data_IF_795984470189
#
_entry.id   IF_795984470189
#
_cell.length_a   1.000
_cell.length_b   1.000
_cell.length_c   1.000
_cell.angle_alpha   90.00
_cell.angle_beta   90.00
_cell.angle_gamma   90.00
#
_symmetry.space_group_name_H-M   'P 1'
#
loop_
_entity.id
_entity.type
_entity.pdbx_description
1 polymer ?
#
# COMPACT_ATOMS: atom_id res chain seq x y z
N UNK A 1 -5.32 -19.68 -47.05
CA UNK A 1 -3.80 -19.32 -47.09
C UNK A 1 -2.98 -20.42 -46.61
N UNK A 2 -3.10 -21.51 -46.19
CA UNK A 2 -2.28 -23.04 -46.05
C UNK A 2 -1.79 -23.66 -46.55
N UNK A 3 -1.02 -23.27 -48.10
CA UNK A 3 -0.71 -24.24 -49.00
C UNK A 3 0.90 -23.38 -49.76
N UNK A 4 1.20 -22.47 -49.06
CA UNK A 4 2.32 -21.78 -48.77
C UNK A 4 3.61 -22.35 -48.27
N UNK A 5 3.74 -23.10 -47.75
CA UNK A 5 5.05 -23.66 -46.17
C UNK A 5 5.46 -25.26 -47.11
N UNK A 6 5.05 -25.43 -48.09
CA UNK A 6 5.46 -26.82 -48.60
C UNK A 6 6.70 -27.13 -49.50
N UNK A 7 7.45 -25.73 -49.61
CA UNK A 7 8.65 -26.14 -50.61
C UNK A 7 9.68 -24.78 -49.84
N UNK A 8 10.47 -25.26 -49.14
CA UNK A 8 11.93 -25.02 -48.50
C UNK A 8 12.74 -26.11 -48.33
N UNK A 9 12.90 -26.78 -48.33
CA UNK A 9 14.40 -27.80 -48.51
C UNK A 9 15.74 -27.65 -47.37
N UNK A 10 15.65 -26.26 -46.96
CA UNK A 10 16.93 -25.63 -46.41
C UNK A 10 16.76 -26.00 -44.80
N UNK A 11 15.36 -25.69 -44.38
CA UNK A 11 15.69 -25.69 -42.78
C UNK A 11 15.43 -27.27 -41.97
N UNK A 12 16.33 -28.20 -42.60
CA UNK A 12 16.85 -29.18 -41.55
C UNK A 12 17.95 -29.23 -41.08
N UNK A 13 18.40 -28.42 -40.94
CA UNK A 13 19.60 -28.28 -40.01
C UNK A 13 19.11 -27.23 -38.52
N UNK A 14 17.89 -26.69 -38.42
CA UNK A 14 17.99 -25.66 -37.10
C UNK A 14 16.96 -26.60 -36.20
N UNK A 15 16.72 -27.90 -36.70
CA UNK A 15 15.80 -28.69 -35.95
C UNK A 15 16.46 -29.73 -35.24
N UNK A 16 17.96 -29.59 -35.67
CA UNK A 16 19.11 -31.00 -34.58
C UNK A 16 19.07 -30.72 -33.39
N UNK A 17 19.46 -29.81 -32.51
CA UNK A 17 19.48 -29.34 -31.13
C UNK A 17 17.89 -29.16 -30.42
N UNK A 18 16.67 -29.31 -31.60
CA UNK A 18 15.92 -29.13 -30.59
C UNK A 18 15.66 -30.39 -30.17
N UNK A 19 14.95 -30.44 -28.16
CA UNK A 19 14.04 -31.42 -27.81
C UNK A 19 13.09 -32.29 -28.56
N UNK A 20 13.23 -33.45 -28.40
CA UNK A 20 12.07 -34.14 -29.11
C UNK A 20 10.85 -34.05 -28.71
N UNK A 21 10.53 -33.21 -27.56
CA UNK A 21 8.63 -33.18 -27.40
C UNK A 21 8.70 -31.50 -28.13
N UNK A 22 9.56 -30.88 -28.27
CA UNK A 22 8.67 -29.74 -29.42
C UNK A 22 8.80 -29.78 -30.45
N UNK A 23 10.14 -30.72 -31.43
CA UNK A 23 9.88 -31.34 -32.13
C UNK A 23 8.31 -32.02 -32.81
N UNK A 24 7.76 -33.10 -31.57
CA UNK A 24 6.98 -33.22 -31.53
C UNK A 24 5.53 -32.54 -31.78
N UNK A 25 5.73 -31.47 -30.62
CA UNK A 25 4.75 -30.12 -30.75
C UNK A 25 4.54 -29.97 -32.08
N UNK A 26 5.15 -29.84 -33.42
CA UNK A 26 5.55 -28.86 -34.25
C UNK A 26 4.82 -30.15 -35.44
N UNK A 27 4.86 -31.07 -35.03
CA UNK A 27 4.37 -32.37 -36.56
C UNK A 27 3.16 -32.55 -35.82
N UNK A 28 2.72 -32.76 -34.75
CA UNK A 28 1.05 -32.95 -33.96
C UNK A 28 0.50 -32.04 -33.88
N UNK A 29 1.10 -30.72 -33.98
CA UNK A 29 0.19 -29.70 -32.77
C UNK A 29 0.69 -29.38 -31.32
N UNK A 30 -0.01 -28.31 -31.22
CA UNK A 30 -0.15 -28.88 -29.36
C UNK A 30 -1.76 -29.34 -29.13
N UNK A 31 -1.18 -30.55 -28.00
CA UNK A 31 -2.29 -31.01 -27.15
C UNK A 31 -3.20 -30.21 -26.66
N UNK A 32 -5.31 -30.20 -27.26
CA UNK A 32 -5.68 -29.38 -26.35
C UNK A 32 -6.99 -29.76 -25.44
N UNK A 33 -6.16 -30.73 -24.34
CA UNK A 33 -7.12 -31.31 -23.27
C UNK A 33 -5.77 -31.16 -22.29
N UNK A 34 -5.57 -30.20 -21.90
CA UNK A 34 -4.73 -29.78 -20.73
C UNK A 34 -5.28 -28.55 -19.96
N UNK A 35 -5.45 -28.40 -18.95
CA UNK A 35 -5.42 -27.32 -17.98
C UNK A 35 -4.65 -26.25 -17.73
N UNK A 36 -4.76 -25.32 -17.97
CA UNK A 36 -3.33 -23.73 -17.89
C UNK A 36 -3.62 -23.60 -16.37
N UNK A 37 -3.01 -23.82 -15.38
CA UNK A 37 -3.14 -23.09 -13.80
C UNK A 37 -1.71 -21.98 -13.68
N UNK A 38 -2.34 -20.79 -14.38
CA UNK A 38 -1.18 -19.68 -14.03
C UNK A 38 -1.54 -18.83 -12.77
N UNK A 39 0.00 -18.60 -11.76
CA UNK A 39 0.15 -17.55 -10.80
C UNK A 39 0.84 -16.25 -11.23
N UNK A 40 0.70 -15.21 -10.79
CA UNK A 40 1.26 -14.40 -10.97
C UNK A 40 1.37 -13.05 -10.42
N UNK A 41 2.51 -12.47 -9.39
CA UNK A 41 1.74 -10.61 -8.65
C UNK A 41 1.94 -9.93 -9.97
N UNK A 42 1.60 -10.08 -11.16
CA UNK A 42 1.69 -8.84 -12.15
C UNK A 42 -0.01 -8.24 -12.06
N UNK A 43 -0.17 -6.58 -12.28
CA UNK A 43 -1.10 -6.20 -12.88
C UNK A 43 -2.01 -6.77 -13.72
N UNK A 44 -3.53 -7.11 -14.04
CA UNK A 44 -4.21 -7.41 -15.05
C UNK A 44 -3.84 -7.47 -15.97
N UNK A 45 -3.38 -6.19 -16.11
CA UNK A 45 -3.39 -4.99 -17.51
C UNK A 45 -1.89 -5.32 -18.70
N UNK A 46 -0.85 -6.39 -17.11
CA UNK A 46 0.48 -6.42 -18.01
C UNK A 46 0.19 -7.70 -18.75
N UNK A 47 -1.23 -8.86 -17.91
CA UNK A 47 -1.06 -10.08 -18.69
C UNK A 47 -1.20 -9.97 -20.10
N UNK A 48 -0.87 -10.87 -20.97
CA UNK A 48 -1.37 -11.04 -22.57
C UNK A 48 -2.84 -11.27 -22.27
N UNK A 49 -3.75 -10.25 -23.13
CA UNK A 49 -5.01 -10.18 -22.60
C UNK A 49 -5.43 -11.68 -23.59
N UNK A 50 -5.06 -12.27 -24.40
CA UNK A 50 -5.20 -13.39 -25.15
C UNK A 50 -5.25 -14.49 -24.34
N UNK A 51 -4.64 -14.59 -23.17
CA UNK A 51 -4.99 -15.16 -21.69
C UNK A 51 -5.44 -14.85 -21.07
N UNK A 52 -5.52 -13.98 -20.47
CA UNK A 52 -7.01 -13.74 -19.65
C UNK A 52 -8.14 -13.85 -20.30
N UNK A 53 -8.69 -13.75 -21.65
CA UNK A 53 -9.99 -14.39 -22.10
C UNK A 53 -10.18 -15.37 -21.89
N UNK A 54 -9.71 -16.23 -21.42
CA UNK A 54 -9.74 -18.07 -22.22
C UNK A 54 -9.40 -18.71 -20.20
N UNK A 55 -9.49 -17.57 -19.25
CA UNK A 55 -9.06 -17.83 -18.39
C UNK A 55 -9.93 -17.30 -17.27
N UNK A 56 -10.39 -18.33 -16.30
CA UNK A 56 -10.90 -17.44 -14.76
C UNK A 56 -9.76 -16.92 -14.13
N UNK A 57 -10.35 -15.54 -14.02
CA UNK A 57 -9.58 -14.79 -12.91
C UNK A 57 -9.70 -15.08 -11.08
N UNK A 58 -9.33 -15.61 -10.67
CA UNK A 58 -9.39 -15.87 -9.42
C UNK A 58 -7.73 -14.72 -8.43
N UNK A 59 -8.59 -13.47 -7.90
CA UNK A 59 -7.53 -12.71 -7.13
C UNK A 59 -7.76 -13.08 -5.43
N UNK A 60 -6.07 -13.38 -5.02
CA UNK A 60 -5.99 -13.38 -3.60
C UNK A 60 -5.71 -11.86 -2.69
N UNK A 61 -5.86 -12.13 -1.59
CA UNK A 61 -6.17 -10.77 -0.95
C UNK A 61 -4.91 -10.83 -0.03
N UNK A 62 -4.42 -9.28 0.02
CA UNK A 62 -3.40 -9.64 1.12
C UNK A 62 -3.10 -10.14 2.23
N UNK A 63 -2.41 -10.99 3.29
CA UNK A 63 -2.66 -11.70 4.45
C UNK A 63 -2.65 -11.02 5.21
N UNK A 64 -3.52 -11.04 5.95
CA UNK A 64 -4.19 -10.28 7.60
C UNK A 64 -2.97 -10.47 8.32
N UNK A 65 -2.88 -10.08 9.67
CA UNK A 65 -2.28 -10.35 10.94
C UNK A 65 -2.17 -12.11 11.27
N UNK A 66 -3.97 -11.44 11.70
CA UNK A 66 -4.29 -13.25 11.95
C UNK A 66 -3.78 -14.69 10.93
N UNK A 67 -3.87 -13.97 9.30
CA UNK A 67 -3.67 -15.34 8.62
C UNK A 67 -2.15 -15.45 8.50
N UNK A 68 -1.03 -14.41 9.11
CA UNK A 68 0.04 -14.50 9.57
C UNK A 68 0.66 -15.23 10.75
N UNK A 69 -0.08 -14.82 11.60
CA UNK A 69 -0.35 -15.69 13.09
C UNK A 69 -0.59 -17.40 13.06
N UNK A 70 -1.71 -17.48 12.04
CA UNK A 70 -2.12 -18.70 12.11
C UNK A 70 -1.09 -19.52 11.25
N UNK A 71 -0.35 -18.89 10.11
CA UNK A 71 0.74 -19.63 9.20
C UNK A 71 2.26 -19.55 10.17
N UNK A 72 2.15 -18.89 11.12
CA UNK A 72 3.45 -19.01 11.91
C UNK A 72 2.96 -20.08 13.08
N UNK A 73 1.83 -20.19 13.85
CA UNK A 73 1.35 -21.55 15.13
C UNK A 73 1.75 -22.84 13.85
N UNK A 74 0.96 -22.92 12.67
CA UNK A 74 1.04 -23.74 11.91
C UNK A 74 2.41 -24.37 11.79
N UNK A 75 3.15 -23.59 11.52
CA UNK A 75 4.98 -23.66 11.04
C UNK A 75 5.29 -24.45 12.30
N UNK A 76 5.64 -23.61 13.26
CA UNK A 76 5.76 -23.83 14.64
C UNK A 76 5.40 -25.42 15.13
N UNK A 77 3.94 -25.62 14.94
CA UNK A 77 3.66 -27.02 14.93
C UNK A 77 4.21 -28.36 14.10
N UNK A 78 4.43 -28.07 12.91
CA UNK A 78 5.16 -28.74 11.92
C UNK A 78 6.87 -29.07 12.65
N UNK A 79 7.36 -28.29 13.04
CA UNK A 79 8.58 -27.42 13.53
C UNK A 79 8.48 -28.71 14.91
N UNK A 80 7.39 -29.17 15.34
CA UNK A 80 7.41 -29.18 16.93
C UNK A 80 8.20 -28.26 18.18
N UNK A 81 7.93 -26.94 17.95
CA UNK A 81 8.26 -25.87 18.66
C UNK A 81 7.20 -24.99 19.13
N UNK A 82 7.36 -24.62 20.36
CA UNK A 82 6.27 -23.95 21.39
C UNK A 82 6.80 -22.87 21.18
N UNK A 83 5.80 -21.89 20.97
CA UNK A 83 5.93 -19.94 21.02
C UNK A 83 5.21 -19.39 22.23
N UNK A 84 6.47 -19.14 22.95
CA UNK A 84 5.88 -18.05 24.15
C UNK A 84 4.67 -17.22 23.40
N UNK A 85 3.64 -17.07 24.11
CA UNK A 85 2.57 -16.23 24.18
C UNK A 85 2.65 -14.65 23.69
N UNK A 86 2.33 -14.31 22.58
CA UNK A 86 1.96 -13.12 21.63
C UNK A 86 3.86 -13.13 20.88
N UNK A 87 4.45 -14.40 20.40
CA UNK A 87 5.48 -14.60 19.42
C UNK A 87 4.73 -14.62 18.41
N UNK A 88 3.75 -15.09 18.03
CA UNK A 88 3.51 -15.14 16.49
C UNK A 88 2.50 -13.36 16.05
N UNK A 89 1.86 -13.15 17.14
CA UNK A 89 1.55 -11.44 16.80
C UNK A 89 2.82 -10.85 16.40
N UNK A 90 3.72 -11.08 17.71
CA UNK A 90 5.23 -10.10 16.97
C UNK A 90 5.54 -10.62 15.50
N UNK A 91 5.74 -11.65 14.84
CA UNK A 91 6.21 -11.94 13.79
C UNK A 91 4.93 -11.42 12.63
N UNK A 92 4.05 -11.09 13.04
CA UNK A 92 2.69 -10.20 11.91
C UNK A 92 3.15 -8.96 11.90
N UNK A 93 3.40 -8.32 13.12
CA UNK A 93 3.81 -6.82 13.34
C UNK A 93 5.25 -6.55 12.33
N UNK A 94 6.27 -7.39 11.95
CA UNK A 94 7.28 -7.54 11.24
C UNK A 94 7.17 -8.04 9.83
N UNK A 95 6.24 -8.67 9.42
CA UNK A 95 5.55 -8.61 7.44
C UNK A 95 4.43 -9.83 7.73
N UNK A 96 3.79 -8.98 6.71
CA UNK A 96 2.59 -9.71 6.11
C UNK A 96 2.57 -10.68 5.15
N UNK A 97 4.21 -11.10 4.80
CA UNK A 97 4.29 -11.94 3.75
C UNK A 97 4.47 -13.47 4.38
N UNK A 98 3.97 -14.56 4.37
CA UNK A 98 3.82 -15.62 5.16
C UNK A 98 5.08 -16.26 4.97
N UNK A 99 5.88 -16.15 3.45
CA UNK A 99 7.12 -16.89 3.15
C UNK A 99 8.17 -16.37 4.67
N UNK A 100 8.18 -14.42 4.56
CA UNK A 100 8.98 -14.14 5.28
C UNK A 100 8.79 -14.10 6.59
N UNK A 101 7.42 -14.55 7.31
CA UNK A 101 6.80 -15.01 8.45
C UNK A 101 7.65 -16.38 9.04
N UNK A 102 7.63 -17.45 8.15
CA UNK A 102 7.73 -18.88 8.27
C UNK A 102 9.58 -18.24 8.42
N UNK A 103 10.33 -17.78 7.59
CA UNK A 103 11.73 -18.14 7.29
C UNK A 103 11.91 -17.66 9.02
N UNK A 104 11.26 -15.95 9.46
CA UNK A 104 11.61 -15.67 10.42
C UNK A 104 11.65 -16.06 12.04
N UNK A 105 10.55 -17.22 12.05
CA UNK A 105 10.50 -18.32 12.58
C UNK A 105 11.50 -19.40 12.88
N UNK A 106 12.17 -19.59 11.66
CA UNK A 106 12.75 -20.56 11.40
C UNK A 106 14.15 -20.28 12.31
N UNK A 107 14.55 -18.78 11.90
CA UNK A 107 16.06 -18.14 12.05
C UNK A 107 16.22 -17.96 13.41
N UNK A 108 14.67 -17.76 14.36
CA UNK A 108 14.55 -17.34 15.50
C UNK A 108 14.57 -19.33 16.36
N UNK A 109 13.90 -20.20 16.02
CA UNK A 109 14.31 -21.60 15.91
C UNK A 109 15.96 -21.61 15.90
N UNK A 110 16.77 -21.34 15.29
CA UNK A 110 18.06 -21.86 14.83
C UNK A 110 18.76 -21.04 16.17
N UNK A 111 18.33 -19.65 16.26
CA UNK A 111 18.70 -19.12 17.07
C UNK A 111 18.85 -19.55 18.80
N UNK A 112 17.50 -20.13 19.06
CA UNK A 112 16.79 -20.88 20.38
C UNK A 112 17.95 -22.03 20.45
N UNK A 113 18.23 -22.87 19.69
CA UNK A 113 18.77 -24.12 19.38
C UNK A 113 20.34 -23.66 19.51
N UNK A 114 20.75 -22.48 18.95
CA UNK A 114 22.52 -22.00 18.97
C UNK A 114 23.03 -22.06 20.74
N UNK A 115 21.56 -21.16 21.22
CA UNK A 115 21.70 -20.60 22.89
C UNK A 115 21.80 -21.53 23.94
N UNK A 116 20.99 -22.84 23.08
CA UNK A 116 20.61 -23.87 24.05
C UNK A 116 21.98 -25.11 24.10
N UNK A 117 22.64 -24.55 23.59
CA UNK A 117 24.14 -25.16 23.15
C UNK A 117 23.97 -26.83 22.47
N UNK A 118 22.69 -26.59 21.34
CA UNK A 118 22.48 -28.01 20.60
C UNK A 118 21.99 -28.86 21.40
N UNK A 119 21.33 -29.18 22.78
CA UNK A 119 20.56 -29.86 23.70
C UNK A 119 19.13 -29.37 23.58
N UNK A 120 17.99 -29.35 22.44
CA UNK A 120 16.71 -29.26 22.49
C UNK A 120 15.89 -28.53 23.57
N UNK A 121 16.12 -27.06 22.94
CA UNK A 121 15.13 -26.48 23.49
C UNK A 121 14.39 -26.15 22.73
N UNK A 122 12.86 -26.39 22.35
CA UNK A 122 11.99 -26.22 21.12
C UNK A 122 11.08 -25.50 21.64
N UNK A 123 11.68 -24.42 22.27
CA UNK A 123 10.70 -23.07 22.95
C UNK A 123 11.58 -21.88 21.93
N UNK A 124 10.39 -21.03 21.70
CA UNK A 124 10.75 -19.80 21.37
C UNK A 124 10.10 -18.55 22.00
N UNK A 125 11.22 -17.59 23.25
CA UNK A 125 10.59 -16.94 23.56
C UNK A 125 10.30 -15.74 22.86
N UNK A 126 10.00 -14.68 23.79
CA UNK A 126 9.49 -12.93 23.06
C UNK A 126 11.33 -12.23 22.53
N UNK A 127 12.00 -12.66 23.97
CA UNK A 127 13.43 -12.12 23.73
C UNK A 127 14.30 -12.63 22.44
N UNK A 128 14.15 -13.99 22.33
CA UNK A 128 15.12 -14.90 20.83
C UNK A 128 14.56 -13.84 19.66
N UNK A 129 13.08 -13.80 19.40
CA UNK A 129 12.25 -13.29 18.24
C UNK A 129 12.79 -12.12 18.34
N UNK A 130 12.60 -10.96 19.38
CA UNK A 130 13.24 -9.70 18.98
C UNK A 130 14.69 -9.65 18.85
N UNK A 131 15.63 -10.30 19.24
CA UNK A 131 16.81 -10.82 18.80
C UNK A 131 17.05 -10.63 17.36
N UNK A 132 16.67 -11.80 16.83
CA UNK A 132 16.20 -12.69 15.50
C UNK A 132 16.18 -11.58 14.65
N UNK A 133 15.17 -10.78 14.60
CA UNK A 133 14.09 -9.67 13.88
C UNK A 133 15.31 -8.35 13.92
N UNK A 134 16.17 -8.02 15.42
CA UNK A 134 17.31 -7.39 14.74
C UNK A 134 18.23 -7.50 14.09
N UNK A 135 18.70 -8.75 14.44
CA UNK A 135 19.96 -9.51 13.62
C UNK A 135 19.17 -9.37 12.05
N UNK A 136 18.02 -9.62 11.55
CA UNK A 136 18.10 -9.91 10.62
C UNK A 136 17.50 -8.44 10.26
N UNK A 137 18.17 -6.86 10.69
CA UNK A 137 17.73 -5.74 10.44
C UNK A 137 16.23 -5.61 10.24
N UNK A 138 14.97 -6.16 10.68
CA UNK A 138 13.47 -5.62 10.23
C UNK A 138 13.36 -4.83 11.60
N UNK A 139 12.61 -3.67 10.60
CA UNK A 139 12.00 -2.65 11.60
C UNK A 139 10.14 -3.18 11.52
N UNK A 140 9.86 -2.83 12.52
CA UNK A 140 8.33 -3.62 12.79
C UNK A 140 7.89 -2.29 11.78
N UNK A 141 7.10 -2.80 10.94
CA UNK A 141 6.33 -2.34 10.03
C UNK A 141 5.35 -1.40 10.00
N UNK A 142 5.01 -1.28 11.45
CA UNK A 142 3.86 -0.67 12.15
C UNK A 142 4.46 0.38 12.93
N UNK A 143 4.76 1.49 13.09
CA UNK A 143 4.57 2.48 14.43
C UNK A 143 2.80 3.03 14.77
N UNK A 144 2.28 2.78 15.78
CA UNK A 144 1.10 3.76 16.31
C UNK A 144 1.45 4.50 15.94
N UNK A 145 0.90 5.42 14.65
CA UNK A 145 1.27 7.23 14.96
C UNK A 145 -0.01 7.76 15.02
N UNK A 146 -0.99 7.47 14.90
CA UNK A 146 -2.53 7.74 15.64
C UNK A 146 -1.90 8.76 16.83
N UNK A 147 -2.51 9.71 16.99
CA UNK A 147 -2.62 10.55 18.21
C UNK A 147 -3.94 11.14 18.44
N UNK A 148 -4.52 11.66 19.58
CA UNK A 148 -5.66 11.94 19.72
C UNK A 148 -4.98 13.92 20.10
N UNK A 149 -4.26 14.57 19.79
CA UNK A 149 -4.03 15.80 20.32
C UNK A 149 -4.53 16.72 18.76
N UNK A 150 -5.07 17.39 18.55
CA UNK A 150 -5.15 17.92 16.83
C UNK A 150 -4.21 18.62 16.75
N UNK A 151 -3.99 18.92 15.33
CA UNK A 151 -2.76 19.74 14.65
C UNK A 151 -3.10 20.18 13.67
N UNK A 152 -2.47 21.67 13.15
CA UNK A 152 -2.84 22.60 12.22
C UNK A 152 -1.61 22.14 11.40
N UNK A 153 -2.44 22.53 10.25
CA UNK A 153 -1.72 21.68 8.77
C UNK A 153 -1.14 20.21 8.82
N UNK A 154 -1.41 19.15 9.90
CA UNK A 154 -0.63 18.29 9.48
C UNK A 154 -2.49 17.19 9.28
N UNK A 155 -1.73 16.22 8.47
CA UNK A 155 -2.89 14.73 7.94
C UNK A 155 -2.55 13.84 7.82
N UNK A 156 -2.62 12.47 8.25
CA UNK A 156 -2.46 11.11 7.33
C UNK A 156 -2.95 11.44 6.00
N UNK A 157 -2.37 10.91 5.19
CA UNK A 157 -2.26 10.31 3.75
C UNK A 157 -2.23 8.86 3.66
N UNK A 158 -2.72 8.16 2.36
CA UNK A 158 -2.53 6.84 2.55
C UNK A 158 -2.12 6.46 1.07
N UNK A 159 -0.88 5.90 1.33
CA UNK A 159 -0.08 4.94 0.03
C UNK A 159 -0.53 3.60 -0.05
N UNK A 160 -0.21 3.11 -1.36
CA UNK A 160 0.24 1.52 -0.90
C UNK A 160 1.54 1.75 -2.38
N UNK A 161 2.11 0.41 -1.98
CA UNK A 161 3.50 -0.19 -2.67
C UNK A 161 3.26 -1.81 -2.61
N UNK A 162 2.97 -1.83 -3.88
CA UNK A 162 2.65 -3.14 -3.86
C UNK A 162 1.90 -4.11 -3.70
N UNK A 163 1.84 -4.64 -2.25
CA UNK A 163 0.38 -5.32 -1.87
C UNK A 163 0.47 -5.10 -0.16
N UNK A 164 1.32 -3.54 -0.18
CA UNK A 164 1.12 -2.98 1.14
C UNK A 164 0.79 -1.95 1.12
N UNK A 165 -0.29 -1.39 2.08
CA UNK A 165 -0.95 0.08 2.54
C UNK A 165 -0.13 0.49 3.32
N UNK A 166 0.21 1.58 3.79
CA UNK A 166 1.06 2.73 4.60
C UNK A 166 0.29 4.01 4.58
N UNK A 167 0.24 4.66 5.88
CA UNK A 167 0.35 5.57 6.03
C UNK A 167 1.42 7.02 5.06
N UNK A 168 1.06 8.24 5.06
CA UNK A 168 2.19 9.16 4.96
C UNK A 168 1.48 10.29 5.77
N UNK A 169 2.52 10.99 6.48
CA UNK A 169 2.36 11.88 6.73
C UNK A 169 2.68 13.08 5.58
N UNK A 170 1.64 14.31 5.53
CA UNK A 170 1.37 15.58 4.89
C UNK A 170 1.46 16.95 5.57
N UNK A 171 2.39 17.24 5.85
CA UNK A 171 2.65 19.08 6.59
C UNK A 171 1.92 20.16 5.29
N UNK A 172 1.39 20.99 6.07
CA UNK A 172 1.33 22.21 4.94
C UNK A 172 1.97 23.32 6.34
N UNK A 173 2.30 24.20 5.53
CA UNK A 173 2.29 25.92 6.46
C UNK A 173 2.46 26.85 6.10
N UNK A 174 1.19 27.84 6.53
CA UNK A 174 1.02 28.96 5.43
C UNK A 174 1.42 30.16 6.27
N UNK A 175 2.50 31.06 5.52
CA UNK A 175 2.84 32.29 6.31
C UNK A 175 2.81 33.30 5.37
N UNK A 176 2.13 34.45 5.95
CA UNK A 176 1.85 35.96 5.26
C UNK A 176 3.30 35.77 4.23
N UNK A 177 2.58 36.69 3.02
CA UNK A 177 3.66 36.63 2.19
C UNK A 177 4.10 38.18 1.55
N UNK A 178 5.45 38.44 2.48
CA UNK A 178 5.93 40.02 2.19
C UNK A 178 5.32 40.79 1.38
N UNK A 179 4.36 40.43 0.22
CA UNK A 179 3.85 41.36 -0.45
C UNK A 179 2.22 40.91 -1.57
N UNK A 180 1.56 41.23 -0.79
CA UNK A 180 0.02 40.64 -1.28
C UNK A 180 0.54 40.04 -2.47
N UNK A 181 -0.14 39.13 -2.97
CA UNK A 181 0.00 38.41 -4.75
C UNK A 181 1.05 38.07 -5.20
N UNK A 182 2.05 37.61 -4.38
CA UNK A 182 3.85 37.09 -4.61
C UNK A 182 3.92 36.29 -3.67
N UNK A 183 3.03 35.45 -3.12
CA UNK A 183 3.64 34.52 -2.39
C UNK A 183 4.18 33.49 -2.73
N UNK A 184 5.09 32.31 -2.31
CA UNK A 184 5.37 31.49 -3.19
C UNK A 184 5.02 30.03 -2.43
N UNK A 185 4.62 28.81 -3.53
CA UNK A 185 4.17 27.55 -3.12
C UNK A 185 5.62 26.64 -3.72
N UNK A 186 5.67 26.09 -1.87
CA UNK A 186 6.90 25.35 -1.85
C UNK A 186 6.51 23.68 -1.47
N UNK A 187 6.87 22.97 -2.72
CA UNK A 187 6.81 21.56 -2.25
C UNK A 187 7.97 20.45 -2.59
N UNK A 188 8.35 20.01 -1.39
CA UNK A 188 9.48 18.86 -1.42
C UNK A 188 9.72 18.28 -2.46
N UNK A 189 11.08 18.01 -2.93
CA UNK A 189 11.06 17.49 -3.58
C UNK A 189 11.47 15.91 -4.29
N UNK A 190 10.72 15.23 -3.28
CA UNK A 190 10.58 13.65 -2.80
C UNK A 190 9.59 13.34 -3.38
N UNK A 191 8.24 14.48 -3.62
CA UNK A 191 7.08 13.59 -4.22
C UNK A 191 7.00 13.86 -5.96
N UNK A 192 6.57 12.79 -6.66
CA UNK A 192 6.67 12.46 -8.23
C UNK A 192 5.80 13.94 -8.82
N UNK A 193 5.46 13.76 -9.65
CA UNK A 193 4.90 14.77 -10.93
C UNK A 193 3.21 14.99 -10.46
N UNK A 194 2.51 14.14 -10.70
CA UNK A 194 1.50 13.99 -10.09
C UNK A 194 0.71 14.31 -8.47
N UNK A 195 1.73 14.52 -7.74
CA UNK A 195 1.63 14.46 -6.36
C UNK A 195 1.55 16.12 -6.25
N UNK A 196 2.55 16.89 -7.28
CA UNK A 196 2.52 18.51 -7.41
C UNK A 196 1.45 18.71 -8.11
N UNK A 197 0.64 18.43 -9.14
CA UNK A 197 -0.25 18.59 -9.68
C UNK A 197 -1.77 18.77 -8.76
N UNK A 198 -1.49 17.51 -8.07
CA UNK A 198 -2.65 17.45 -7.00
C UNK A 198 -2.33 18.90 -5.99
N UNK A 199 -1.35 19.49 -5.72
CA UNK A 199 -1.01 21.00 -5.30
C UNK A 199 -1.97 22.43 -5.75
N UNK A 200 -1.56 22.11 -7.11
CA UNK A 200 -1.64 23.30 -7.95
C UNK A 200 -3.69 23.15 -7.95
N UNK A 201 -4.24 21.74 -8.54
CA UNK A 201 -5.34 21.77 -7.95
C UNK A 201 -5.90 22.03 -6.70
N UNK A 202 -5.15 21.78 -5.51
CA UNK A 202 -5.47 21.79 -4.31
C UNK A 202 -5.45 23.59 -3.89
N UNK A 203 -4.75 24.44 -4.24
CA UNK A 203 -4.52 25.95 -4.32
C UNK A 203 -5.99 26.41 -5.18
N UNK A 204 -6.50 25.75 -6.14
CA UNK A 204 -7.87 26.32 -7.05
C UNK A 204 -8.91 26.22 -6.02
N UNK A 205 -9.24 25.00 -5.43
CA UNK A 205 -10.07 24.37 -4.53
C UNK A 205 -9.90 25.74 -3.54
N UNK A 206 -9.22 25.58 -2.69
CA UNK A 206 -8.71 26.43 -1.56
C UNK A 206 -9.08 28.02 -1.52
N UNK A 207 -8.51 28.12 -2.73
CA UNK A 207 -9.48 29.45 -2.96
C UNK A 207 -11.24 29.85 -3.13
N UNK A 208 -11.53 28.65 -3.69
CA UNK A 208 -12.96 28.46 -4.12
C UNK A 208 -13.97 28.43 -2.37
N UNK A 209 -13.26 27.84 -1.55
CA UNK A 209 -13.88 27.40 -0.67
C UNK A 209 -13.51 28.26 1.13
N UNK A 210 -12.35 29.21 1.03
CA UNK A 210 -11.99 29.98 2.10
C UNK A 210 -11.73 31.75 1.35
N UNK A 211 -12.63 31.89 0.02
CA UNK A 211 -12.06 33.12 -0.12
C UNK A 211 -10.86 33.81 -0.30
N UNK A 212 -9.90 33.18 0.15
CA UNK A 212 -8.12 33.48 0.23
C UNK A 212 -7.68 33.37 -0.54
N UNK A 213 -6.83 34.01 -1.36
CA UNK A 213 -5.92 34.17 -2.22
C UNK A 213 -4.73 33.25 -1.39
N UNK A 214 -4.13 32.30 -2.11
CA UNK A 214 -2.88 31.62 -1.77
C UNK A 214 -1.60 32.36 -2.47
N UNK A 215 -1.95 33.04 -3.49
CA UNK A 215 -0.54 34.10 -3.49
C UNK A 215 -0.29 35.18 -2.34
N UNK A 216 -1.35 35.08 -1.28
CA UNK A 216 -0.75 35.85 -0.21
C UNK A 216 -0.30 35.16 0.89
N UNK A 217 0.17 34.04 0.50
CA UNK A 217 1.00 32.86 1.52
C UNK A 217 2.37 32.63 0.94
N UNK A 218 3.16 32.23 1.67
CA UNK A 218 4.31 31.76 1.17
C UNK A 218 3.35 30.15 2.20
N UNK A 219 3.37 29.07 0.96
CA UNK A 219 3.17 27.99 1.36
C UNK A 219 4.04 26.85 1.16
N UNK A 220 4.57 26.21 2.29
CA UNK A 220 4.86 24.96 2.23
C UNK A 220 4.51 23.31 2.73
N UNK A 221 4.23 22.82 1.50
CA UNK A 221 3.71 21.24 1.70
C UNK A 221 4.83 20.09 1.93
N UNK A 222 4.94 19.37 2.33
CA UNK A 222 6.30 18.44 3.10
C UNK A 222 5.14 17.21 3.22
N UNK A 223 5.65 15.99 1.89
CA UNK A 223 5.51 14.69 2.76
C UNK A 223 6.49 14.01 3.04
N UNK A 224 6.19 13.57 4.17
CA UNK A 224 7.10 12.94 5.42
C UNK A 224 7.07 11.30 4.89
N UNK A 225 7.96 10.48 4.79
CA UNK A 225 8.57 9.19 5.20
C UNK A 225 8.69 8.65 3.89
N UNK A 226 9.91 9.65 3.13
CA UNK A 226 11.08 8.94 2.41
C UNK A 226 10.99 8.54 1.01
N UNK A 227 9.32 8.08 0.95
CA UNK A 227 8.95 7.09 -0.18
C UNK A 227 8.99 8.11 -1.51
N UNK A 228 9.05 7.26 -2.73
CA UNK A 228 8.78 8.31 -4.15
C UNK A 228 7.33 8.26 -3.93
N UNK A 229 6.36 9.49 -3.32
CA UNK A 229 4.98 9.19 -3.54
C UNK A 229 4.64 9.81 -5.10
N UNK A 230 4.13 9.31 -5.49
CA UNK A 230 3.71 9.44 -6.99
C UNK A 230 2.52 8.83 -6.77
N UNK A 231 1.21 9.25 -7.43
CA UNK A 231 0.12 9.17 -7.61
C UNK A 231 -0.73 10.58 -7.21
N UNK A 232 -2.11 10.85 -7.74
CA UNK A 232 -2.98 11.92 -7.31
C UNK A 232 -3.79 11.40 -6.15
N UNK A 233 -3.86 10.62 -5.45
CA UNK A 233 -4.67 9.56 -4.70
C UNK A 233 -4.98 10.60 -2.82
N UNK A 234 -3.35 11.31 -2.93
CA UNK A 234 -3.02 12.28 -1.51
C UNK A 234 -3.63 13.34 -1.85
N UNK A 235 -4.52 13.60 -3.15
CA UNK A 235 -4.76 15.40 -3.20
C UNK A 235 -5.78 16.04 -2.32
N UNK A 236 -6.69 14.73 -1.77
CA UNK A 236 -7.56 15.53 -1.04
C UNK A 236 -6.71 15.21 0.40
N UNK A 237 -6.34 14.31 0.99
CA UNK A 237 -5.33 14.59 1.74
C UNK A 237 -3.91 16.13 2.10
N UNK A 238 -3.83 16.32 0.86
CA UNK A 238 -3.15 17.75 0.53
C UNK A 238 -3.51 18.95 0.90
N UNK A 239 -4.80 18.80 0.58
CA UNK A 239 -5.98 19.86 0.15
C UNK A 239 -6.36 20.34 1.97
N UNK A 240 -6.76 19.20 2.39
CA UNK A 240 -7.14 19.34 4.13
C UNK A 240 -5.95 20.04 4.55
N UNK A 241 -5.02 19.37 4.68
CA UNK A 241 -3.69 20.06 5.35
C UNK A 241 -3.78 21.60 5.12
N UNK A 242 -3.73 21.94 3.74
CA UNK A 242 -3.49 23.34 3.06
C UNK A 242 -4.75 23.95 3.69
N UNK A 243 -6.16 23.84 3.20
CA UNK A 243 -7.30 24.67 4.36
C UNK A 243 -6.84 25.05 5.50
N UNK A 244 -6.21 23.63 6.55
CA UNK A 244 -6.19 23.93 7.94
C UNK A 244 -4.88 24.86 8.42
N UNK A 245 -3.85 24.97 7.39
CA UNK A 245 -3.04 25.90 7.55
C UNK A 245 -2.99 27.32 7.26
N UNK A 246 -3.92 27.33 6.70
CA UNK A 246 -4.46 28.61 5.56
C UNK A 246 -5.55 29.33 6.69
N UNK A 247 -6.12 28.35 7.19
CA UNK A 247 -7.40 28.81 8.37
C UNK A 247 -7.26 29.03 9.63
N UNK A 248 -5.85 28.42 9.83
CA UNK A 248 -5.58 27.84 11.47
C UNK A 248 -6.20 27.09 12.31
N UNK A 249 -6.56 26.19 11.59
CA UNK A 249 -7.56 25.22 12.31
C UNK A 249 -7.12 23.67 12.36
N UNK A 250 -7.25 23.11 13.34
CA UNK A 250 -6.76 22.16 13.66
C UNK A 250 -7.28 21.06 13.04
N UNK A 251 -6.14 19.76 12.48
CA UNK A 251 -7.03 18.55 11.94
C UNK A 251 -7.03 17.36 13.03
N UNK A 252 -7.40 16.38 12.81
CA UNK A 252 -7.69 15.22 13.67
C UNK A 252 -6.43 14.17 13.50
N UNK A 253 -5.56 13.31 14.07
CA UNK A 253 -4.87 13.03 14.09
C UNK A 253 -4.90 11.36 14.38
N UNK A 254 -6.15 11.15 14.60
CA UNK A 254 -6.68 9.52 14.78
C UNK A 254 -7.29 9.37 13.19
N UNK A 255 -7.20 10.16 12.37
CA UNK A 255 -7.49 9.47 10.91
C UNK A 255 -7.13 10.01 9.67
N UNK A 256 -7.40 8.77 8.67
CA UNK A 256 -6.78 8.75 7.75
C UNK A 256 -7.37 9.62 6.56
N UNK A 257 -6.54 9.99 5.48
CA UNK A 257 -7.76 10.50 4.54
C UNK A 257 -7.28 9.77 3.11
N UNK A 258 -7.65 9.26 1.80
CA UNK A 258 -7.49 9.23 0.21
C UNK A 258 -8.84 9.73 -0.26
N UNK A 259 -8.48 10.15 -1.73
CA UNK A 259 -9.06 10.41 -2.84
C UNK A 259 -8.39 11.64 -3.54
N UNK A 260 -8.43 11.49 -4.76
CA UNK A 260 -8.12 12.05 -5.88
C UNK A 260 -9.18 13.03 -5.89
N UNK A 261 -8.88 14.54 -5.59
CA UNK A 261 -9.73 15.90 -5.72
C UNK A 261 -9.51 16.38 -7.44
N UNK A 262 -10.81 16.87 -7.61
CA UNK A 262 -10.72 17.59 -8.73
C UNK A 262 -10.95 19.02 -8.71
N UNK A 263 -10.85 19.89 -10.05
CA UNK A 263 -10.85 21.55 -9.31
C UNK A 263 -12.08 21.87 -9.32
N UNK A 264 -13.31 20.90 -8.94
CA UNK A 264 -14.63 21.36 -8.42
C UNK A 264 -14.78 20.98 -6.50
N UNK A 265 -13.55 20.26 -6.37
CA UNK A 265 -13.48 20.15 -5.05
C UNK A 265 -14.18 18.46 -4.82
N UNK A 266 -14.50 18.34 -6.02
CA UNK A 266 -15.11 16.12 -5.91
C UNK A 266 -13.92 15.06 -5.42
N UNK A 267 -14.39 14.37 -4.80
CA UNK A 267 -13.44 13.52 -4.14
C UNK A 267 -13.66 12.30 -5.53
N UNK A 268 -12.69 11.50 -6.06
CA UNK A 268 -12.53 10.90 -7.40
C UNK A 268 -12.02 9.95 -6.39
N UNK A 269 -12.45 8.42 -7.31
CA UNK A 269 -11.89 7.24 -6.82
C UNK A 269 -10.79 6.93 -7.08
N UNK A 270 -9.84 5.88 -6.40
CA UNK A 270 -8.26 5.87 -6.14
C UNK A 270 -8.50 4.08 -5.96
N UNK A 271 -7.25 3.68 -6.28
CA UNK A 271 -6.76 2.29 -6.17
C UNK A 271 -6.60 1.57 -5.13
N UNK A 272 -6.54 0.70 -4.53
CA UNK A 272 -5.18 0.25 -2.82
C UNK A 272 -6.44 0.16 -2.19
N UNK A 273 -7.82 0.74 -2.09
CA UNK A 273 -8.25 1.41 -1.17
C UNK A 273 -8.15 0.07 -0.25
N UNK A 274 -8.59 -1.26 -0.08
CA UNK A 274 -8.05 -2.34 0.68
C UNK A 274 -6.85 -1.69 2.13
N UNK A 275 -5.86 -2.38 0.64
CA UNK A 275 -4.20 -2.08 1.33
C UNK A 275 -4.27 -0.73 2.02
N UNK A 276 -5.08 0.53 1.89
CA UNK A 276 -4.93 1.53 2.03
C UNK A 276 -5.74 1.46 3.80
N UNK A 277 -6.91 1.14 3.43
CA UNK A 277 -7.71 0.71 5.02
C UNK A 277 -6.54 -0.05 5.98
N UNK A 278 -6.34 -0.97 5.31
CA UNK A 278 -5.40 -2.14 6.31
C UNK A 278 -4.22 -1.03 6.56
N UNK A 279 -3.64 -0.29 6.02
CA UNK A 279 -2.18 0.62 6.79
C UNK A 279 -2.79 1.77 7.48
N UNK A 280 -3.75 1.99 7.21
CA UNK A 280 -4.52 2.72 8.05
C UNK A 280 -4.45 1.97 9.81
N UNK A 281 -5.50 1.15 9.33
CA UNK A 281 -5.52 0.26 10.67
C UNK A 281 -4.03 -0.40 11.39
N UNK A 282 -3.49 -0.41 10.71
CA UNK A 282 -1.98 -0.90 11.69
C UNK A 282 -1.41 0.25 12.25
N UNK A 283 -1.59 2.04 11.48
CA UNK A 283 -0.84 2.79 12.03
C UNK A 283 -1.94 3.13 13.22
N UNK A 284 -2.73 2.42 13.49
CA UNK A 284 -4.04 2.83 14.89
C UNK A 284 -4.78 3.90 14.98
N UNK A 285 -4.79 3.98 13.59
CA UNK A 285 -6.09 5.09 13.15
C UNK A 285 -7.69 4.51 13.29
N UNK A 286 -8.00 5.64 14.05
CA UNK A 286 -9.91 5.32 14.09
C UNK A 286 -10.65 5.64 13.63
N UNK A 287 -10.48 6.52 12.94
CA UNK A 287 -11.47 6.63 10.92
C UNK A 287 -10.64 6.63 9.81
N UNK A 288 -11.50 6.52 8.91
CA UNK A 288 -10.92 6.34 7.59
C UNK A 288 -11.80 7.26 6.40
N UNK A 289 -11.20 7.78 5.82
CA UNK A 289 -11.81 9.00 4.64
C UNK A 289 -11.47 8.33 3.39
N UNK A 290 -12.47 7.63 2.51
CA UNK A 290 -12.50 7.53 1.33
C UNK A 290 -13.53 8.22 0.52
N UNK A 291 -13.45 7.98 -1.12
CA UNK A 291 -14.21 8.35 -1.74
C UNK A 291 -15.54 7.51 -2.40
N UNK A 292 -16.39 7.79 -2.11
CA UNK A 292 -17.72 7.41 -1.99
C UNK A 292 -18.12 6.26 -2.97
N UNK A 293 -17.37 6.38 -4.24
CA UNK A 293 -17.23 5.27 -5.46
C UNK A 293 -16.71 4.52 -4.70
N UNK A 294 -15.74 4.26 -3.79
CA UNK A 294 -14.92 2.98 -3.55
C UNK A 294 -15.43 2.64 -1.98
N UNK A 295 -16.50 2.32 -1.64
CA UNK A 295 -16.87 2.16 -0.79
C UNK A 295 -17.12 0.92 -0.38
N UNK A 296 -17.72 -0.06 -1.76
CA UNK A 296 -17.57 -1.32 -2.12
C UNK A 296 -16.47 -2.25 -1.86
N UNK A 297 -14.92 -1.09 -2.09
CA UNK A 297 -14.02 -1.96 -1.83
C UNK A 297 -13.56 -2.24 -0.72
N UNK A 298 -14.33 -1.84 0.28
CA UNK A 298 -13.24 -2.47 1.78
C UNK A 298 -14.91 -3.36 1.86
N UNK A 299 -15.09 -3.54 0.96
CA UNK A 299 -16.14 -4.53 1.58
C UNK A 299 -16.88 -4.66 3.35
N UNK A 300 -17.21 -5.87 3.48
CA UNK A 300 -17.59 -5.98 5.20
C UNK A 300 -16.39 -5.68 6.17
N UNK A 301 -15.32 -5.56 5.93
CA UNK A 301 -14.10 -5.52 6.69
C UNK A 301 -13.65 -3.70 7.05
N UNK A 302 -14.35 -3.28 8.17
CA UNK A 302 -13.71 -1.62 8.79
C UNK A 302 -12.71 -1.86 9.32
N UNK A 303 -11.84 -3.45 9.79
CA UNK A 303 -11.06 -3.11 10.69
C UNK A 303 -11.10 -2.70 11.91
N UNK A 304 -12.42 -2.40 12.29
CA UNK A 304 -12.73 -1.59 13.84
C UNK A 304 -12.08 -0.17 13.71
N UNK A 305 -12.66 0.41 12.43
CA UNK A 305 -12.26 2.18 12.33
C UNK A 305 -13.89 2.27 11.88
N UNK A 306 -13.88 3.55 11.66
CA UNK A 306 -15.07 4.59 11.43
C UNK A 306 -14.95 5.00 10.08
N UNK A 307 -15.35 4.52 8.67
CA UNK A 307 -15.24 4.50 7.72
C UNK A 307 -16.35 5.75 6.99
N UNK A 308 -15.43 6.68 6.82
CA UNK A 308 -15.99 7.51 5.91
C UNK A 308 -16.41 8.11 4.08
N UNK A 309 -17.38 7.54 3.81
CA UNK A 309 -17.34 7.74 2.49
C UNK A 309 -18.32 9.02 1.85
N UNK A 310 -17.22 9.68 1.51
CA UNK A 310 -17.06 10.97 1.13
C UNK A 310 -17.49 11.44 -0.62
N UNK A 311 -17.74 12.37 -0.72
CA UNK A 311 -18.31 13.01 -2.08
C UNK A 311 -17.12 14.23 -2.46
N UNK A 312 -17.31 15.08 -1.45
CA UNK A 312 -16.47 16.54 -1.68
C UNK A 312 -15.47 16.69 -0.21
N UNK A 313 -14.76 17.60 -0.87
CA UNK A 313 -13.71 18.07 0.44
C UNK A 313 -14.21 18.59 1.35
N UNK A 314 -15.72 19.00 1.39
CA UNK A 314 -16.04 19.38 2.70
C UNK A 314 -16.70 18.96 3.77
N UNK A 315 -17.07 17.40 2.77
CA UNK A 315 -17.70 16.31 3.39
C UNK A 315 -16.36 15.94 4.42
N UNK A 316 -14.78 15.77 3.97
CA UNK A 316 -13.87 15.30 4.55
C UNK A 316 -13.44 16.89 5.96
N UNK A 317 -13.39 18.05 5.26
CA UNK A 317 -13.48 18.70 6.10
C UNK A 317 -14.12 18.85 7.95
N UNK A 318 -15.21 18.80 7.48
CA UNK A 318 -16.51 18.13 8.52
C UNK A 318 -16.09 16.85 9.35
N UNK A 319 -16.03 15.73 8.99
CA UNK A 319 -14.73 14.55 9.69
C UNK A 319 -13.86 15.08 10.69
N UNK A 320 -12.63 15.98 9.88
CA UNK A 320 -11.67 16.18 10.51
C UNK A 320 -11.14 17.40 11.01
N UNK A 321 -12.03 18.61 10.84
CA UNK A 321 -11.65 19.74 11.43
C UNK A 321 -12.25 19.98 12.77
N UNK A 322 -11.29 20.26 13.48
CA UNK A 322 -11.84 19.96 14.96
C UNK A 322 -12.18 21.98 15.35
N UNK A 323 -13.16 21.83 15.41
CA UNK A 323 -14.27 23.11 16.02
C UNK A 323 -13.93 24.05 17.21
#
# INVERSE_FOLDING_TARGET
MLNGIRKRSSACSFFADVPAYIKKLFRDGAPADFILIGATTREPQEINPAIRSRCAEVFFEPLRPEDVETIVKNAAEKLKVSLEDGVAEMISEYTMEGRKAVNLLADAYSLAVYEAGGAGKNFISREIMRRTARGSRLTVSHHKIASDVPEVGHVFGLGVSGFSGSTIEIEAAAYPAKEAGKGTLHFNNTAGSMAKDSVATAASVVRRLTDKNLGDYDLHVNVIGGGNVDGPSAGCAVTAAIISAVEQKPLRQDWAVTGEISLSGEIKPVGGVYEKAFGAHQAGMKGLIIPAENKEDIGETHFGMEVAAVRTIEDVLDKILVK
#
